data_IF_072463898528
#
_entry.id   IF_072463898528
#
_cell.length_a   1.000
_cell.length_b   1.000
_cell.length_c   1.000
_cell.angle_alpha   90.00
_cell.angle_beta   90.00
_cell.angle_gamma   90.00
#
_symmetry.space_group_name_H-M   'P 1'
#
loop_
_entity.id
_entity.type
_entity.pdbx_description
1 polymer ?
#
# COMPACT_ATOMS: atom_id res chain seq x y z
N UNK A 1 21.60 -0.06 -20.36
CA UNK A 1 20.41 0.77 -19.26
C UNK A 1 20.12 0.35 -18.27
N UNK A 2 20.36 1.18 -16.98
CA UNK A 2 21.21 0.40 -15.55
C UNK A 2 19.66 0.45 -14.67
N UNK A 3 20.04 -1.13 -14.35
CA UNK A 3 18.85 -1.19 -13.10
C UNK A 3 19.17 -1.00 -12.27
N UNK A 4 19.31 0.20 -11.31
CA UNK A 4 19.58 0.48 -10.15
C UNK A 4 17.94 0.59 -9.40
N UNK A 5 17.74 0.07 -8.45
CA UNK A 5 16.86 0.13 -7.58
C UNK A 5 16.16 -0.85 -7.10
N UNK A 6 17.20 -1.65 -6.27
CA UNK A 6 16.71 -2.11 -4.75
C UNK A 6 16.68 -1.59 -3.89
N UNK A 7 15.43 -0.46 -4.15
CA UNK A 7 14.66 0.15 -3.14
C UNK A 7 13.99 -0.37 -2.17
N UNK A 8 14.69 -0.80 -0.82
CA UNK A 8 14.27 -1.10 0.48
C UNK A 8 12.94 0.01 0.28
N UNK A 9 11.98 -1.36 0.74
CA UNK A 9 10.71 0.03 0.94
C UNK A 9 11.18 0.44 2.72
N UNK A 10 10.48 1.25 2.90
CA UNK A 10 10.84 1.51 4.43
C UNK A 10 9.87 0.84 5.19
N UNK A 11 8.58 0.66 4.65
CA UNK A 11 7.57 0.24 4.80
C UNK A 11 7.53 -1.51 5.00
N UNK A 12 8.27 -2.13 4.39
CA UNK A 12 8.22 -3.61 4.43
C UNK A 12 9.61 -4.53 4.80
N UNK A 13 10.88 -3.24 5.01
CA UNK A 13 12.16 -3.81 5.60
C UNK A 13 12.75 -4.43 3.98
N UNK A 14 12.29 -4.83 2.81
CA UNK A 14 12.42 -5.54 1.78
C UNK A 14 12.11 -4.84 0.36
N UNK A 15 12.60 -5.77 -0.82
CA UNK A 15 12.37 -4.75 -2.01
C UNK A 15 10.75 -5.19 -2.48
N UNK A 16 10.34 -3.80 -3.03
CA UNK A 16 8.95 -3.48 -3.09
C UNK A 16 8.52 -5.07 -3.98
N UNK A 17 7.32 -5.53 -4.66
CA UNK A 17 6.67 -6.88 -4.91
C UNK A 17 6.72 -7.29 -6.36
N UNK A 18 8.32 -6.59 -7.12
CA UNK A 18 8.49 -6.82 -8.15
C UNK A 18 8.97 -8.83 -8.60
N UNK A 19 9.59 -8.92 -7.58
CA UNK A 19 10.21 -10.30 -7.97
C UNK A 19 10.64 -11.85 -7.10
N UNK A 20 9.67 -11.32 -5.80
CA UNK A 20 9.92 -12.19 -5.01
C UNK A 20 8.40 -12.24 -3.90
N UNK A 21 7.02 -12.04 -4.34
CA UNK A 21 6.03 -12.47 -3.55
C UNK A 21 5.96 -14.02 -3.21
N UNK A 22 6.45 -14.18 -2.08
CA UNK A 22 5.96 -15.52 -1.10
C UNK A 22 4.74 -15.09 -0.13
N UNK A 23 4.01 -15.67 -0.79
CA UNK A 23 3.06 -15.67 0.34
C UNK A 23 2.95 -16.39 1.43
N UNK A 24 3.50 -17.07 1.70
CA UNK A 24 3.71 -17.97 2.88
C UNK A 24 4.48 -17.00 4.15
N UNK A 25 5.45 -16.37 3.80
CA UNK A 25 6.06 -15.03 4.63
C UNK A 25 5.34 -13.64 4.87
N UNK A 26 4.53 -13.54 4.36
CA UNK A 26 3.69 -12.15 4.35
C UNK A 26 2.30 -12.45 5.08
N UNK A 27 1.65 -14.13 5.02
CA UNK A 27 0.49 -13.78 5.70
C UNK A 27 0.60 -14.11 7.60
N UNK A 28 1.54 -14.48 7.89
CA UNK A 28 1.54 -13.41 9.30
C UNK A 28 1.73 -12.18 9.86
N UNK A 29 1.50 -11.71 8.66
CA UNK A 29 1.41 -9.48 8.98
C UNK A 29 0.58 -9.62 8.69
N UNK A 30 -0.45 -10.07 7.80
CA UNK A 30 -1.24 -9.68 7.62
C UNK A 30 -2.63 -10.01 8.11
N UNK A 31 -2.17 -11.30 9.14
CA UNK A 31 -3.32 -11.54 10.12
C UNK A 31 -2.84 -10.68 11.10
N UNK A 32 -2.20 -10.24 11.43
CA UNK A 32 -1.34 -9.47 12.41
C UNK A 32 -2.45 -7.44 12.31
N UNK A 33 -2.01 -7.46 11.18
CA UNK A 33 -2.19 -6.15 10.82
C UNK A 33 -2.69 -5.59 9.86
N UNK A 34 -3.85 -6.57 9.31
CA UNK A 34 -4.23 -6.19 7.98
C UNK A 34 -5.96 -5.56 8.89
N UNK A 35 -6.32 -4.43 8.16
CA UNK A 35 -7.55 -3.70 8.92
C UNK A 35 -8.52 -5.01 8.32
N UNK A 36 -9.29 -5.19 9.56
CA UNK A 36 -10.86 -5.88 9.13
C UNK A 36 -12.13 -5.02 8.94
N UNK A 37 -12.87 -5.90 8.49
CA UNK A 37 -14.13 -5.45 8.54
C UNK A 37 -14.98 -4.91 9.84
N UNK A 38 -15.25 -3.46 9.67
CA UNK A 38 -15.83 -3.22 10.74
C UNK A 38 -14.87 -2.12 11.61
N UNK A 39 -13.39 -2.63 11.26
CA UNK A 39 -12.54 -1.65 11.41
C UNK A 39 -12.59 0.20 11.20
N UNK A 40 -12.03 1.16 11.86
CA UNK A 40 -12.00 2.30 11.35
C UNK A 40 -10.72 2.07 10.25
N UNK A 41 -10.85 2.42 9.51
CA UNK A 41 -9.83 2.59 7.89
C UNK A 41 -8.71 3.29 8.51
N UNK A 42 -7.70 2.80 8.02
CA UNK A 42 -5.94 3.26 8.48
C UNK A 42 -6.28 4.44 8.07
N UNK A 43 -5.88 6.05 8.42
CA UNK A 43 -5.72 7.17 7.29
C UNK A 43 -4.44 7.27 6.52
N UNK A 44 -3.82 7.61 5.53
CA UNK A 44 -2.98 7.82 4.80
C UNK A 44 -2.89 9.03 3.53
N UNK A 45 -1.60 9.55 3.25
CA UNK A 45 -1.97 10.50 2.52
C UNK A 45 -0.96 9.99 1.24
N UNK A 46 -1.61 10.27 -0.09
CA UNK A 46 -1.25 9.21 -1.37
C UNK A 46 -0.79 11.20 -2.21
N UNK A 47 0.07 11.02 -3.21
CA UNK A 47 0.04 12.04 -4.58
C UNK A 47 -1.09 11.37 -5.24
N UNK A 48 -1.80 12.07 -5.57
CA UNK A 48 -2.52 12.16 -6.94
C UNK A 48 -1.18 12.48 -8.10
N UNK A 49 -2.38 12.17 -9.42
CA UNK A 49 -1.82 12.27 -10.84
C UNK A 49 -1.02 13.03 -11.14
N UNK A 50 -1.39 14.54 -10.78
CA UNK A 50 -1.04 16.52 -10.55
C UNK A 50 -0.19 16.48 -9.34
N UNK A 51 0.35 15.19 -8.55
CA UNK A 51 1.22 15.79 -7.65
C UNK A 51 0.63 17.02 -6.01
N UNK A 52 -0.70 16.89 -6.32
CA UNK A 52 -1.15 17.27 -4.93
C UNK A 52 -1.42 16.12 -4.44
N UNK A 53 -1.50 16.43 -2.57
CA UNK A 53 -1.28 15.25 -1.50
C UNK A 53 -3.26 14.82 -1.33
N UNK A 54 -3.71 14.01 -1.22
CA UNK A 54 -4.73 13.48 -0.83
C UNK A 54 -4.97 12.58 0.28
N UNK A 55 -5.69 13.02 1.75
CA UNK A 55 -5.75 11.85 2.19
C UNK A 55 -6.82 11.39 2.47
N UNK A 56 -7.04 10.18 2.79
CA UNK A 56 -7.68 9.54 3.07
C UNK A 56 -9.17 9.88 3.73
N UNK A 57 -8.91 10.68 5.08
CA UNK A 57 -10.19 11.03 5.99
C UNK A 57 -10.88 12.59 5.24
N UNK A 58 -10.25 12.91 3.83
CA UNK A 58 -10.65 14.16 2.99
C UNK A 58 -11.87 13.20 2.70
N UNK A 59 -11.80 12.22 2.01
CA UNK A 59 -12.90 11.73 1.38
C UNK A 59 -14.23 10.83 2.28
N UNK A 60 -14.18 11.18 3.59
CA UNK A 60 -15.20 10.85 4.49
C UNK A 60 -16.37 11.72 4.06
N UNK A 61 -18.00 11.05 4.34
CA UNK A 61 -19.11 11.13 4.09
C UNK A 61 -19.78 10.92 3.57
N UNK A 62 -18.65 9.70 2.63
CA UNK A 62 -19.96 8.93 1.66
C UNK A 62 -18.74 7.22 1.47
N UNK A 63 -18.93 6.29 1.01
CA UNK A 63 -18.56 4.92 0.36
C UNK A 63 -17.52 5.54 -0.27
N UNK A 64 -16.26 5.07 -0.18
CA UNK A 64 -14.97 4.86 -0.85
C UNK A 64 -14.68 3.55 -1.18
N UNK A 65 -14.04 3.40 -2.56
CA UNK A 65 -13.58 1.88 -2.65
C UNK A 65 -12.33 2.27 -3.04
N UNK A 66 -11.60 1.39 -2.57
CA UNK A 66 -9.50 1.21 -3.18
C UNK A 66 -9.03 0.25 -3.94
N UNK A 67 -8.88 0.87 -4.80
CA UNK A 67 -8.18 -0.07 -5.71
C UNK A 67 -6.60 -0.74 -5.71
N UNK A 68 -6.11 -1.25 -5.37
CA UNK A 68 -4.69 -1.42 -4.96
C UNK A 68 -4.21 -2.25 -6.79
N UNK A 69 -3.86 -1.35 -7.60
CA UNK A 69 -3.20 -1.90 -9.27
C UNK A 69 -1.64 -1.65 -8.80
N UNK A 70 -0.97 -2.37 -9.90
CA UNK A 70 0.28 -2.37 -10.09
C UNK A 70 0.52 -2.17 -11.84
N UNK A 71 0.74 -1.06 -12.38
CA UNK A 71 1.55 -0.81 -13.70
C UNK A 71 2.94 -1.89 -13.67
N UNK A 72 2.37 -2.85 -14.44
CA UNK A 72 3.96 -3.93 -14.98
C UNK A 72 4.17 -3.44 -16.48
#
# INVERSE_FOLDING_TARGET
>A
MAKDANIETPFLGKPYNYDTWDRSGALPFFQAEAARVGDVAPDFTLPLAEGEQIALSALRGKPVMIEFGSIT
#
